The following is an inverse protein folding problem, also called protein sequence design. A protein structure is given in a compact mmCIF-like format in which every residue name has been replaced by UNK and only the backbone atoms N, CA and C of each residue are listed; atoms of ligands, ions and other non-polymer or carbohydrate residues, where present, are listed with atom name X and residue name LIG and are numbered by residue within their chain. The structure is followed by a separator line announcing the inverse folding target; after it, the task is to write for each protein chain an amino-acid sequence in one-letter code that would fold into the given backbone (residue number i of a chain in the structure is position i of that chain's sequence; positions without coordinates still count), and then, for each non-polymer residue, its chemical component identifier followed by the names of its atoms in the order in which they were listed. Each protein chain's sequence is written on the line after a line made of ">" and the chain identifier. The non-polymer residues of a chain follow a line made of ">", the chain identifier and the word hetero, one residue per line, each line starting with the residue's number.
data_IF_475814160911
#
_entry.id   IF_475814160911
#
_cell.length_a   1.000
_cell.length_b   1.000
_cell.length_c   1.000
_cell.angle_alpha   90.00
_cell.angle_beta   90.00
_cell.angle_gamma   90.00
#
_symmetry.space_group_name_H-M   'P 1'
#
loop_
_entity.id
_entity.type
_entity.pdbx_description
1 polymer ?
#
# COMPACT_ATOMS: atom_id res chain seq x y z
N UNK A 1 -26.45 -23.18 12.44
CA UNK A 1 -24.99 -23.01 12.96
C UNK A 1 -24.21 -22.65 12.10
N UNK A 2 -23.83 -23.40 10.74
CA UNK A 2 -22.50 -23.24 9.68
C UNK A 2 -22.96 -21.68 9.09
N UNK A 3 -24.04 -21.21 8.72
CA UNK A 3 -24.58 -19.93 7.80
C UNK A 3 -24.27 -19.01 8.44
N UNK A 4 -24.81 -18.99 9.86
CA UNK A 4 -24.08 -17.40 10.88
C UNK A 4 -22.62 -17.37 10.81
N UNK A 5 -21.63 -18.44 11.04
CA UNK A 5 -20.41 -18.24 11.15
C UNK A 5 -19.77 -17.44 9.63
N UNK A 6 -20.25 -17.63 8.41
CA UNK A 6 -19.85 -17.24 6.87
C UNK A 6 -20.31 -15.81 7.33
N UNK A 7 -21.64 -15.71 7.55
CA UNK A 7 -21.49 -13.93 7.33
C UNK A 7 -20.81 -13.26 8.34
N UNK A 8 -20.20 -13.47 9.73
CA UNK A 8 -19.35 -12.72 10.65
C UNK A 8 -17.98 -12.59 9.84
N UNK A 9 -17.61 -13.80 9.10
CA UNK A 9 -16.24 -13.46 8.52
C UNK A 9 -16.32 -12.63 7.45
N UNK A 10 -17.24 -12.92 6.64
CA UNK A 10 -17.38 -11.77 5.76
C UNK A 10 -17.68 -10.23 6.18
N UNK A 11 -18.80 -10.27 7.60
CA UNK A 11 -19.03 -8.66 7.81
C UNK A 11 -17.39 -8.42 8.35
N UNK A 12 -16.83 -8.93 8.76
CA UNK A 12 -15.21 -8.65 9.53
C UNK A 12 -14.37 -8.86 8.15
N UNK A 13 -14.28 -9.15 7.22
CA UNK A 13 -13.57 -8.98 5.97
C UNK A 13 -13.65 -7.44 5.39
N UNK A 14 -15.43 -7.40 5.13
CA UNK A 14 -15.85 -6.11 4.53
C UNK A 14 -15.68 -4.82 5.50
N UNK A 15 -15.73 -4.90 6.71
CA UNK A 15 -15.60 -4.25 7.99
C UNK A 15 -13.61 -3.18 8.23
N UNK A 16 -12.94 -4.47 7.76
CA UNK A 16 -11.48 -4.33 7.43
C UNK A 16 -11.45 -3.27 6.57
N UNK A 17 -11.96 -4.01 4.92
CA UNK A 17 -12.13 -3.06 3.59
C UNK A 17 -12.42 -1.64 3.57
N UNK A 18 -13.36 -1.42 4.65
CA UNK A 18 -13.74 -0.27 4.80
C UNK A 18 -12.72 0.55 5.63
N UNK A 19 -12.28 0.27 6.48
CA UNK A 19 -11.14 1.16 7.59
C UNK A 19 -10.40 1.16 6.73
N UNK A 20 -9.80 0.18 6.29
CA UNK A 20 -8.27 0.19 4.92
C UNK A 20 -8.69 1.74 4.00
N UNK A 21 -9.78 1.65 3.54
CA UNK A 21 -9.98 2.69 2.42
C UNK A 21 -9.93 4.13 2.94
N UNK A 22 -10.36 4.40 4.41
CA UNK A 22 -10.19 5.88 4.94
C UNK A 22 -9.14 6.58 5.54
N UNK A 23 -7.62 6.34 5.02
CA UNK A 23 -6.86 7.37 4.81
C UNK A 23 -6.87 8.10 4.26
N UNK A 24 -7.26 9.71 4.60
CA UNK A 24 -6.98 10.75 3.75
C UNK A 24 -6.00 10.80 2.94
N UNK A 25 -6.23 10.37 1.72
CA UNK A 25 -5.02 9.90 0.72
C UNK A 25 -4.85 11.76 0.14
N UNK A 26 -3.53 11.68 0.17
CA UNK A 26 -2.94 13.48 -0.93
C UNK A 26 -3.65 13.34 -2.14
N UNK A 27 -3.87 14.54 -2.87
CA UNK A 27 -4.97 14.04 -4.23
C UNK A 27 -3.43 14.00 -5.22
N UNK A 28 -2.49 13.50 -5.25
CA UNK A 28 -1.60 13.17 -6.08
C UNK A 28 -1.80 11.69 -5.70
N UNK A 29 -2.16 11.00 -4.70
CA UNK A 29 -1.90 9.15 -3.69
C UNK A 29 -2.99 8.54 -4.63
N UNK A 30 -4.27 9.42 -5.00
CA UNK A 30 -5.78 9.13 -5.44
C UNK A 30 -5.43 9.01 -7.77
N UNK A 31 -4.43 9.77 -7.63
CA UNK A 31 -4.20 9.75 -9.27
C UNK A 31 -3.44 8.42 -9.59
N UNK A 32 -2.67 8.24 -8.21
CA UNK A 32 -1.78 7.30 -9.11
C UNK A 32 -2.55 6.02 -8.92
N UNK A 33 -3.02 5.76 -8.16
CA UNK A 33 -4.77 4.85 -7.94
C UNK A 33 -5.25 4.63 -9.61
N UNK A 34 -5.86 5.97 -9.59
CA UNK A 34 -6.66 5.72 -10.81
C UNK A 34 -5.43 5.77 -11.99
N UNK A 35 -4.72 6.39 -12.20
CA UNK A 35 -4.01 5.81 -13.58
C UNK A 35 -3.36 4.51 -13.24
N UNK A 36 -2.77 3.90 -12.25
CA UNK A 36 -2.85 2.32 -12.30
C UNK A 36 -3.80 1.02 -12.60
N UNK A 37 -5.44 1.51 -12.23
CA UNK A 37 -6.81 0.81 -12.31
C UNK A 37 -6.77 1.48 -14.12
N UNK A 38 -6.90 2.24 -14.65
CA UNK A 38 -6.81 2.45 -15.65
C UNK A 38 -6.44 1.89 -17.05
N UNK A 39 -5.09 1.71 -16.58
CA UNK A 39 -3.75 1.39 -17.29
C UNK A 39 -4.09 -0.24 -16.92
N UNK A 40 -4.32 -0.91 -15.97
CA UNK A 40 -4.67 -2.50 -16.11
C UNK A 40 -5.81 -2.90 -16.68
N UNK A 41 -7.05 -1.81 -16.73
CA UNK A 41 -8.02 -2.23 -17.58
C UNK A 41 -7.89 -2.76 -19.44
N UNK A 42 -6.63 -1.61 -19.40
CA UNK A 42 -6.60 -1.06 -20.83
C UNK A 42 -5.22 -1.94 -21.03
N UNK A 43 -4.10 -2.69 -20.57
CA UNK A 43 -3.61 -3.74 -20.76
C UNK A 43 -4.42 -5.56 -20.50
N UNK A 44 -5.79 -5.36 -19.69
CA UNK A 44 -6.63 -6.16 -19.91
C UNK A 44 -6.93 -6.69 -21.39
N UNK A 45 -7.62 -5.42 -22.01
CA UNK A 45 -8.32 -5.58 -23.05
C UNK A 45 -7.47 -5.72 -24.19
N UNK A 46 -6.48 -4.88 -23.76
CA UNK A 46 -5.22 -5.14 -25.21
C UNK A 46 -4.96 -6.31 -25.22
N UNK A 47 -4.32 -7.36 -24.10
CA UNK A 47 -3.73 -8.60 -24.04
C UNK A 47 -4.92 -9.59 -24.95
N UNK A 48 -6.07 -9.12 -24.39
CA UNK A 48 -7.55 -10.23 -24.86
C UNK A 48 -7.41 -10.00 -26.81
N UNK A 49 -7.51 -8.85 -26.93
CA UNK A 49 -7.56 -8.44 -28.68
C UNK A 49 -6.74 -9.07 -29.30
N UNK A 50 -5.30 -8.30 -28.75
CA UNK A 50 -3.83 -9.69 -29.10
C UNK A 50 -3.94 -10.76 -29.33
N UNK A 51 -4.00 -11.62 -28.41
CA UNK A 51 -4.22 -12.72 -28.32
C UNK A 51 -5.34 -13.42 -29.53
N UNK A 52 -6.57 -12.94 -29.32
CA UNK A 52 -7.70 -12.91 -30.40
C UNK A 52 -7.20 -13.38 -31.63
N UNK A 53 -6.15 -12.02 -32.09
CA UNK A 53 -5.86 -11.59 -33.54
C UNK A 53 -4.48 -12.66 -34.18
N UNK A 54 -3.81 -12.90 -32.90
CA UNK A 54 -2.97 -13.66 -32.78
C UNK A 54 -3.18 -15.10 -33.29
N UNK A 55 -4.61 -16.06 -32.63
CA UNK A 55 -5.03 -16.85 -32.80
C UNK A 55 -5.40 -17.22 -33.94
N UNK A 56 -5.99 -16.17 -34.13
CA UNK A 56 -6.90 -16.15 -35.57
C UNK A 56 -5.80 -15.80 -36.51
N UNK A 57 -4.81 -15.67 -36.92
CA UNK A 57 -3.80 -15.71 -37.73
C UNK A 57 -2.75 -17.40 -37.92
N UNK A 58 -3.20 -17.76 -36.70
CA UNK A 58 -2.33 -19.12 -36.72
C UNK A 58 -3.51 -20.39 -37.26
N UNK A 59 -4.66 -20.07 -36.56
CA UNK A 59 -5.66 -21.24 -36.28
C UNK A 59 -6.95 -20.92 -36.33
N UNK A 60 -7.63 -20.19 -37.07
CA UNK A 60 -9.11 -19.85 -37.50
C UNK A 60 -10.11 -20.29 -36.87
N UNK A 61 -10.33 -21.73 -37.13
CA UNK A 61 -11.14 -22.73 -36.47
C UNK A 61 -11.41 -22.60 -34.96
N UNK A 62 -10.23 -22.63 -34.46
CA UNK A 62 -10.38 -22.38 -32.80
C UNK A 62 -10.91 -21.29 -32.30
N UNK A 63 -11.05 -20.74 -33.03
CA UNK A 63 -11.74 -18.80 -32.31
C UNK A 63 -12.62 -19.26 -33.14
N UNK A 64 -13.46 -19.52 -34.27
CA UNK A 64 -14.45 -18.79 -34.66
C UNK A 64 -15.67 -18.88 -33.59
N UNK A 65 -15.86 -19.65 -33.15
CA UNK A 65 -17.05 -19.99 -31.64
C UNK A 65 -16.92 -18.84 -30.78
N UNK A 66 -15.82 -17.92 -31.08
CA UNK A 66 -15.29 -16.91 -29.58
C UNK A 66 -16.14 -15.59 -30.44
N UNK A 67 -17.14 -14.79 -29.09
CA UNK A 67 -17.59 -13.60 -28.97
C UNK A 67 -16.64 -12.73 -28.69
N UNK A 68 -15.90 -12.02 -29.19
CA UNK A 68 -14.90 -11.00 -28.75
C UNK A 68 -15.40 -9.93 -27.74
N UNK A 69 -16.61 -9.65 -28.22
CA UNK A 69 -17.40 -8.36 -27.29
C UNK A 69 -17.88 -9.17 -26.06
N UNK A 70 -18.55 -9.92 -26.11
CA UNK A 70 -18.90 -11.31 -24.78
C UNK A 70 -18.08 -11.54 -23.72
N UNK A 71 -15.87 -11.58 -24.67
CA UNK A 71 -15.30 -11.97 -23.45
C UNK A 71 -14.57 -10.54 -23.03
N UNK A 72 -14.78 -10.02 -23.70
CA UNK A 72 -14.87 -8.58 -23.39
C UNK A 72 -15.11 -7.90 -22.31
N UNK A 73 -16.59 -7.79 -22.17
CA UNK A 73 -17.19 -6.86 -21.92
C UNK A 73 -17.59 -8.16 -19.90
N UNK A 74 -17.78 -9.36 -20.19
CA UNK A 74 -17.56 -10.20 -19.13
C UNK A 74 -16.13 -9.86 -18.16
N UNK A 75 -15.31 -10.32 -19.00
CA UNK A 75 -14.12 -9.58 -18.36
C UNK A 75 -13.61 -8.66 -17.31
N UNK A 76 -13.72 -7.34 -18.07
CA UNK A 76 -13.97 -6.02 -17.18
C UNK A 76 -14.68 -6.30 -16.21
N UNK A 77 -16.25 -6.55 -16.43
CA UNK A 77 -17.12 -6.72 -15.30
C UNK A 77 -16.67 -7.22 -14.11
N UNK A 78 -16.12 -8.33 -14.50
CA UNK A 78 -15.29 -9.80 -13.62
C UNK A 78 -14.25 -8.90 -12.83
N UNK A 79 -13.36 -7.99 -13.48
CA UNK A 79 -12.15 -7.49 -13.00
C UNK A 79 -12.82 -6.34 -11.81
N UNK A 80 -13.57 -6.16 -11.89
CA UNK A 80 -14.10 -5.02 -11.19
C UNK A 80 -13.74 -5.09 -9.92
N UNK A 81 -14.71 -6.15 -9.38
CA UNK A 81 -14.54 -7.18 -7.96
C UNK A 81 -13.60 -7.54 -7.25
N UNK A 82 -12.29 -7.63 -8.42
CA UNK A 82 -11.01 -8.28 -7.60
C UNK A 82 -10.41 -7.13 -7.74
N UNK A 83 -10.32 -6.15 -8.59
CA UNK A 83 -9.99 -4.58 -7.67
C UNK A 83 -10.05 -3.90 -6.83
N UNK A 84 -11.34 -4.12 -6.29
CA UNK A 84 -11.86 -3.81 -4.96
C UNK A 84 -11.72 -4.47 -3.84
N UNK A 85 -10.99 -6.14 -3.72
CA UNK A 85 -10.62 -6.35 -3.02
C UNK A 85 -9.46 -6.87 -2.87
N UNK A 86 -8.32 -6.85 -3.29
CA UNK A 86 -6.97 -6.83 -3.24
C UNK A 86 -6.67 -5.24 -3.21
N UNK A 87 -7.07 -4.12 -3.85
CA UNK A 87 -6.71 -2.53 -3.80
C UNK A 87 -5.56 -2.88 -4.46
N UNK A 88 -4.90 -1.21 -4.78
CA UNK A 88 -3.93 -0.71 -5.49
C UNK A 88 -3.63 -0.16 -4.25
N UNK A 89 -1.78 -0.63 -4.08
CA UNK A 89 -1.27 -0.58 -3.06
C UNK A 89 -0.09 0.86 -3.42
N UNK A 90 0.27 1.26 -4.68
CA UNK A 90 1.41 1.99 -5.27
C UNK A 90 0.90 3.51 -4.92
N UNK A 91 -0.07 3.47 -4.42
CA UNK A 91 0.04 5.11 -3.58
C UNK A 91 0.95 5.41 -2.20
N UNK A 92 1.18 3.67 -1.47
CA UNK A 92 1.63 4.14 -0.54
C UNK A 92 3.03 4.43 -0.91
N UNK A 93 4.00 5.52 0.14
CA UNK A 93 4.98 5.75 -0.32
C UNK A 93 6.01 4.45 0.17
N UNK A 94 6.29 3.45 1.58
CA UNK A 94 6.85 2.57 1.76
C UNK A 94 6.30 1.42 1.55
N UNK A 95 6.38 1.02 0.38
CA UNK A 95 5.72 -0.58 -0.18
C UNK A 95 7.17 -1.27 -0.96
N UNK A 96 7.53 -2.76 -0.39
CA UNK A 96 8.30 -3.33 -0.90
C UNK A 96 7.73 -4.30 -2.43
N UNK A 97 8.44 -4.35 -3.58
CA UNK A 97 8.05 -4.93 -4.78
C UNK A 97 7.39 -6.01 -4.54
N UNK A 98 7.44 -7.23 -4.02
CA UNK A 98 6.96 -7.99 -3.76
C UNK A 98 5.19 -8.29 -2.93
N UNK A 99 5.35 -6.75 -2.58
CA UNK A 99 3.89 -6.75 -1.88
C UNK A 99 2.92 -6.35 -3.44
N UNK A 100 3.65 -5.53 -3.97
CA UNK A 100 2.80 -5.24 -5.05
C UNK A 100 2.64 -6.54 -6.13
N UNK A 101 3.46 -7.27 -6.12
CA UNK A 101 3.54 -8.79 -6.95
C UNK A 101 2.48 -9.49 -6.86
N UNK A 102 2.66 -9.36 -5.14
CA UNK A 102 1.81 -11.00 -4.43
C UNK A 102 -0.29 -10.35 -4.62
N UNK A 103 -0.29 -8.75 -4.48
CA UNK A 103 -1.54 -8.26 -4.33
C UNK A 103 -1.94 -8.50 -5.72
N UNK A 104 -1.32 -8.69 -7.09
CA UNK A 104 -1.64 -8.53 -8.29
C UNK A 104 -1.84 -9.37 -8.76
N UNK A 105 -1.37 -10.88 -8.19
CA UNK A 105 -1.31 -12.61 -8.42
C UNK A 105 -3.05 -12.57 -7.61
N UNK A 106 -2.96 -12.11 -6.59
CA UNK A 106 -4.40 -12.66 -6.22
C UNK A 106 -5.73 -11.86 -6.59
N UNK A 107 -5.38 -10.63 -7.29
CA UNK A 107 -6.26 -10.29 -7.82
C UNK A 107 -6.59 -10.95 -9.45
N UNK A 108 -5.67 -11.19 -9.75
CA UNK A 108 -5.53 -12.36 -10.70
C UNK A 108 -6.08 -13.63 -11.01
N UNK A 109 -5.75 -14.18 -9.79
CA UNK A 109 -6.11 -15.71 -9.39
C UNK A 109 -7.80 -15.05 -8.91
N UNK A 110 -8.24 -14.46 -8.47
CA UNK A 110 -9.41 -14.30 -8.51
C UNK A 110 -9.99 -14.35 -9.31
N UNK A 111 -10.03 -13.00 -10.72
CA UNK A 111 -10.29 -12.83 -11.98
C UNK A 111 -10.80 -14.25 -12.52
N UNK A 112 -9.57 -15.06 -12.78
CA UNK A 112 -9.63 -16.31 -13.09
C UNK A 112 -10.82 -16.92 -12.55
N UNK A 113 -11.13 -17.17 -11.38
CA UNK A 113 -12.16 -17.86 -10.70
C UNK A 113 -13.22 -17.21 -11.10
N UNK A 114 -13.67 -15.82 -10.89
CA UNK A 114 -14.96 -15.00 -11.30
C UNK A 114 -15.66 -15.28 -12.90
N UNK A 115 -14.09 -15.02 -13.55
CA UNK A 115 -14.43 -14.83 -14.68
C UNK A 115 -14.98 -16.43 -15.67
N UNK A 116 -14.01 -17.50 -15.62
CA UNK A 116 -14.77 -18.75 -15.68
C UNK A 116 -15.45 -19.16 -14.99
N UNK A 117 -16.31 -18.83 -13.89
CA UNK A 117 -17.39 -19.40 -13.33
C UNK A 117 -18.41 -18.14 -13.90
N UNK A 118 -18.69 -17.60 -14.25
CA UNK A 118 -19.60 -16.22 -15.23
C UNK A 118 -19.69 -16.83 -16.69
N UNK A 119 -18.20 -16.99 -17.25
CA UNK A 119 -18.69 -17.82 -18.52
C UNK A 119 -19.40 -19.32 -18.34
N UNK A 120 -19.19 -19.82 -17.22
CA UNK A 120 -20.12 -21.24 -17.16
C UNK A 120 -21.37 -20.95 -16.89
N UNK A 121 -22.08 -19.79 -16.27
CA UNK A 121 -23.42 -19.56 -16.06
C UNK A 121 -23.69 -19.33 -17.03
N UNK A 122 -23.10 -18.34 -17.91
CA UNK A 122 -24.13 -17.78 -19.68
C UNK A 122 -24.35 -18.65 -20.34
N UNK A 123 -23.01 -19.98 -20.35
CA UNK A 123 -23.29 -20.92 -20.99
C UNK A 123 -22.86 -20.68 -22.66
N UNK A 124 -21.36 -19.75 -22.60
CA UNK A 124 -20.93 -19.87 -23.77
C UNK A 124 -20.50 -21.28 -24.11
N UNK A 125 -20.95 -21.38 -25.24
CA UNK A 125 -21.03 -22.61 -25.95
C UNK A 125 -19.55 -22.97 -26.47
N UNK A 126 -18.63 -24.14 -26.03
CA UNK A 126 -17.21 -23.69 -26.57
C UNK A 126 -16.19 -22.92 -26.34
N UNK A 127 -16.11 -22.74 -25.25
CA UNK A 127 -15.08 -22.02 -24.78
C UNK A 127 -13.64 -22.21 -25.10
N UNK A 128 -13.06 -21.31 -25.54
CA UNK A 128 -11.87 -22.26 -26.41
C UNK A 128 -10.57 -21.81 -24.97
N UNK A 129 -10.37 -22.90 -24.44
CA UNK A 129 -9.38 -23.26 -23.36
C UNK A 129 -7.67 -22.60 -23.97
N UNK A 130 -7.69 -22.89 -25.36
CA UNK A 130 -6.13 -22.44 -25.56
C UNK A 130 -5.97 -20.40 -25.63
N UNK A 131 -7.27 -19.76 -25.87
CA UNK A 131 -7.83 -18.95 -25.85
C UNK A 131 -7.30 -18.40 -24.40
N UNK A 132 -7.88 -18.89 -23.68
CA UNK A 132 -8.13 -18.58 -22.42
C UNK A 132 -6.90 -18.67 -21.52
N UNK A 133 -6.03 -19.51 -22.13
CA UNK A 133 -4.44 -19.59 -21.55
C UNK A 133 -3.67 -18.89 -21.75
N UNK A 134 -3.57 -18.69 -23.23
CA UNK A 134 -2.65 -17.57 -24.04
C UNK A 134 -3.19 -16.01 -23.40
N UNK A 135 -4.14 -15.94 -23.19
CA UNK A 135 -4.91 -14.83 -22.59
C UNK A 135 -4.02 -14.25 -20.97
N UNK A 136 -3.89 -15.46 -20.36
CA UNK A 136 -3.21 -14.86 -18.70
C UNK A 136 -1.72 -15.10 -19.37
N UNK A 137 -1.21 -16.33 -20.05
CA UNK A 137 -0.14 -15.91 -20.23
C UNK A 137 0.39 -14.91 -20.75
N UNK A 138 -0.34 -14.36 -21.79
CA UNK A 138 0.39 -12.50 -22.02
C UNK A 138 -0.03 -11.67 -21.19
N UNK A 139 -0.95 -11.64 -20.03
CA UNK A 139 -1.55 -10.56 -19.31
C UNK A 139 -0.32 -10.83 -17.95
N UNK A 140 -0.27 -11.79 -17.50
CA UNK A 140 -0.10 -11.96 -16.24
C UNK A 140 1.93 -10.98 -16.12
N UNK A 141 2.69 -11.34 -17.18
CA UNK A 141 3.79 -10.46 -17.27
C UNK A 141 3.90 -9.26 -17.63
N UNK A 142 2.81 -8.81 -18.54
CA UNK A 142 2.38 -7.38 -18.72
C UNK A 142 1.86 -6.89 -17.69
N UNK A 143 0.90 -6.99 -16.75
CA UNK A 143 0.53 -6.70 -15.93
C UNK A 143 2.07 -5.83 -14.77
N UNK A 144 2.66 -7.30 -14.51
CA UNK A 144 3.75 -7.44 -13.71
C UNK A 144 4.35 -5.98 -14.05
N UNK A 145 5.21 -6.44 -15.42
CA UNK A 145 5.74 -4.81 -15.68
C UNK A 145 5.03 -3.67 -15.80
N UNK A 146 4.22 -3.52 -15.97
CA UNK A 146 3.74 -2.40 -15.49
C UNK A 146 4.17 -1.81 -14.53
N UNK A 147 3.22 -2.85 -13.80
CA UNK A 147 2.98 -2.38 -12.43
C UNK A 147 4.56 -2.25 -11.41
N UNK A 148 5.39 -2.64 -12.56
CA UNK A 148 6.92 -2.24 -11.46
C UNK A 148 7.63 -0.88 -12.10
N UNK A 149 7.30 -0.75 -13.35
CA UNK A 149 7.49 0.41 -14.30
C UNK A 149 6.99 1.28 -13.92
N UNK A 150 5.34 2.01 -13.36
CA UNK A 150 4.79 2.39 -12.57
C UNK A 150 5.45 3.06 -11.23
N UNK A 151 5.66 1.92 -10.35
CA UNK A 151 6.83 2.40 -9.49
C UNK A 151 8.21 2.59 -9.54
N UNK A 152 8.81 2.36 -10.68
CA UNK A 152 10.41 3.21 -10.82
C UNK A 152 9.91 4.46 -11.31
N UNK A 153 8.45 4.79 -12.22
CA UNK A 153 8.30 6.37 -12.68
C UNK A 153 8.10 6.94 -11.16
N UNK A 154 7.08 6.63 -10.09
CA UNK A 154 7.03 7.18 -9.10
C UNK A 154 8.33 7.35 -8.11
N UNK A 155 8.67 6.03 -8.00
CA UNK A 155 9.98 7.19 -7.47
C UNK A 155 10.81 7.97 -8.07
N UNK A 156 11.27 7.94 -9.26
CA UNK A 156 12.21 8.74 -10.00
C UNK A 156 11.68 10.19 -9.85
N UNK A 157 9.91 10.30 -10.09
CA UNK A 157 9.22 11.70 -10.04
C UNK A 157 9.86 12.17 -8.59
N UNK A 158 9.95 11.39 -7.47
CA UNK A 158 9.51 11.51 -6.03
C UNK A 158 11.32 12.04 -5.85
N UNK A 159 12.38 11.34 -6.92
CA UNK A 159 13.71 11.44 -6.28
C UNK A 159 14.07 13.15 -6.91
N UNK A 160 13.46 13.70 -8.25
CA UNK A 160 13.25 14.75 -8.85
C UNK A 160 12.37 16.32 -7.98
N UNK A 161 12.29 15.59 -6.27
CA UNK A 161 11.93 16.85 -5.29
C UNK A 161 10.30 17.50 -5.54
N UNK A 162 10.13 16.66 -6.70
CA UNK A 162 8.29 17.08 -6.59
C UNK A 162 7.52 15.92 -5.40
N UNK A 163 6.07 16.56 -5.15
CA UNK A 163 5.62 15.73 -3.84
C UNK A 163 6.29 15.16 -2.83
N UNK A 164 7.34 15.75 -2.20
CA UNK A 164 8.26 15.66 -0.86
C UNK A 164 6.90 15.86 0.62
N UNK A 165 6.74 14.96 1.04
CA UNK A 165 6.18 15.25 2.57
C UNK A 165 7.28 16.07 3.32
N UNK A 166 7.42 17.37 3.97
CA UNK A 166 7.94 17.70 5.21
C UNK A 166 7.36 16.70 6.53
N UNK A 167 8.56 16.27 6.96
CA UNK A 167 8.27 15.58 8.55
C UNK A 167 9.02 16.49 9.30
N UNK A 168 8.94 16.52 10.54
CA UNK A 168 9.58 16.65 11.86
C UNK A 168 9.80 15.39 12.71
N UNK A 169 11.18 15.32 13.44
CA UNK A 169 11.08 14.12 14.05
C UNK A 169 11.12 14.66 16.02
N UNK A 170 10.57 14.44 16.64
CA UNK A 170 10.77 14.77 18.06
C UNK A 170 11.14 13.35 18.91
N UNK A 171 12.11 13.82 19.67
CA UNK A 171 13.14 12.81 20.33
C UNK A 171 14.41 12.38 20.07
N UNK A 172 14.94 11.46 21.15
CA UNK A 172 16.27 11.09 21.09
C UNK A 172 16.06 9.39 21.23
N UNK A 173 17.12 9.14 20.65
CA UNK A 173 17.13 7.47 20.48
C UNK A 173 17.47 6.78 19.24
N UNK A 174 18.03 5.34 19.31
CA UNK A 174 18.75 4.82 17.84
C UNK A 174 17.06 4.51 16.91
N UNK A 175 16.24 4.46 17.55
CA UNK A 175 14.56 4.45 16.73
C UNK A 175 14.49 5.96 16.14
N UNK A 176 15.05 6.62 16.26
CA UNK A 176 14.96 8.12 15.99
C UNK A 176 15.35 8.47 14.70
N UNK A 177 17.06 7.94 15.00
CA UNK A 177 17.94 7.85 13.79
C UNK A 177 18.04 6.84 12.73
N UNK A 178 17.54 5.91 12.90
CA UNK A 178 16.60 4.91 11.93
C UNK A 178 15.72 5.23 11.18
N UNK A 179 14.46 5.79 11.43
CA UNK A 179 13.20 6.35 11.13
C UNK A 179 14.14 7.61 10.22
N UNK A 180 15.12 8.80 10.94
CA UNK A 180 15.65 9.48 10.14
C UNK A 180 16.52 9.22 9.27
N UNK A 181 17.02 8.01 8.94
CA UNK A 181 17.74 7.77 7.38
C UNK A 181 16.69 7.21 6.67
N UNK A 182 15.77 6.34 7.29
CA UNK A 182 14.76 5.92 6.66
C UNK A 182 13.87 6.72 5.65
N UNK A 183 13.94 7.87 6.19
CA UNK A 183 12.73 9.15 5.71
C UNK A 183 13.48 10.56 4.96
N UNK A 184 14.90 10.06 5.21
CA UNK A 184 15.96 11.04 4.48
C UNK A 184 15.92 10.58 3.43
N UNK A 185 15.87 9.81 2.74
CA UNK A 185 15.65 8.59 1.64
C UNK A 185 14.74 9.39 0.64
N UNK A 186 15.21 10.14 -0.33
CA UNK A 186 14.37 11.10 -1.13
C UNK A 186 13.56 10.37 -1.99
N UNK A 187 13.50 9.11 -2.27
CA UNK A 187 12.81 7.84 -3.11
C UNK A 187 11.74 7.44 -2.65
N UNK A 188 11.50 7.81 -0.98
CA UNK A 188 10.36 7.54 -0.29
C UNK A 188 9.26 8.89 -0.95
N UNK A 189 9.89 9.77 -1.09
CA UNK A 189 9.44 11.21 -1.41
C UNK A 189 8.95 12.03 0.35
N UNK A 190 9.88 11.82 1.02
CA UNK A 190 10.09 12.57 2.61
C UNK A 190 11.27 13.77 2.56
N UNK A 191 11.05 14.76 3.26
CA UNK A 191 11.86 15.48 4.05
C UNK A 191 12.16 15.86 4.85
N UNK A 192 12.85 15.81 5.70
CA UNK A 192 12.91 15.67 7.48
C UNK A 192 13.95 17.02 7.11
N UNK A 193 12.60 18.40 8.00
CA UNK A 193 13.22 19.58 7.89
C UNK A 193 13.79 19.92 9.61
N UNK A 194 13.78 18.80 10.11
CA UNK A 194 14.58 19.30 11.63
C UNK A 194 14.48 17.95 12.55
N UNK A 195 15.39 18.05 13.60
CA UNK A 195 14.89 16.84 14.97
C UNK A 195 14.64 17.74 15.70
N UNK A 196 13.81 17.74 16.91
CA UNK A 196 14.08 18.31 18.73
C UNK A 196 14.22 17.34 19.55
N UNK A 197 15.14 17.64 20.12
CA UNK A 197 15.36 16.77 21.79
C UNK A 197 16.17 17.62 22.60
N UNK A 198 15.55 17.18 23.76
CA UNK A 198 16.44 18.23 24.84
C UNK A 198 17.73 17.99 25.04
N UNK A 199 17.89 16.90 25.26
CA UNK A 199 19.81 16.22 25.46
C UNK A 199 20.31 15.43 24.75
N UNK A 200 21.29 15.54 24.03
CA UNK A 200 22.29 15.17 22.73
C UNK A 200 22.76 14.01 23.59
N UNK A 201 22.13 12.95 23.22
CA UNK A 201 22.82 11.38 23.85
C UNK A 201 24.20 11.67 22.61
N UNK A 202 25.18 11.41 23.77
CA UNK A 202 26.63 11.40 23.09
C UNK A 202 26.59 10.26 21.50
N UNK A 203 25.63 9.53 21.12
CA UNK A 203 25.69 8.71 19.94
C UNK A 203 24.69 8.95 18.50
N UNK A 204 24.58 10.56 18.90
CA UNK A 204 23.70 11.09 17.61
C UNK A 204 24.40 11.34 16.21
N UNK A 205 23.89 10.55 15.50
CA UNK A 205 25.44 11.12 14.13
C UNK A 205 25.46 12.10 14.04
N UNK A 206 26.02 12.60 13.34
CA UNK A 206 27.24 14.06 12.63
C UNK A 206 26.14 14.14 11.53
N UNK A 207 25.24 14.95 11.15
CA UNK A 207 24.61 15.48 10.38
C UNK A 207 23.32 15.71 9.90
N UNK A 208 22.77 15.35 11.21
CA UNK A 208 21.42 15.33 11.52
C UNK A 208 21.18 16.92 12.23
N UNK A 209 19.96 17.04 11.11
CA UNK A 209 19.63 18.73 11.37
C UNK A 209 18.94 18.80 12.92
N UNK A 210 19.89 19.54 13.42
CA UNK A 210 19.27 19.46 15.07
C UNK A 210 18.57 20.98 14.83
N UNK A 211 17.22 21.46 15.47
CA UNK A 211 16.47 22.52 15.34
C UNK A 211 16.22 22.81 16.76
N UNK A 212 16.73 22.19 17.97
CA UNK A 212 16.48 22.78 19.32
C UNK A 212 15.79 21.76 20.17
N UNK A 213 15.42 22.34 21.15
CA UNK A 213 15.00 21.76 22.56
C UNK A 213 13.30 21.29 22.09
N UNK A 214 12.82 20.84 23.14
CA UNK A 214 11.42 20.37 22.60
C UNK A 214 10.33 21.42 22.80
N UNK A 215 10.55 22.08 23.77
CA UNK A 215 10.31 23.48 24.04
C UNK A 215 9.91 24.74 22.88
N UNK A 216 10.90 24.58 21.94
CA UNK A 216 10.95 25.68 20.95
C UNK A 216 10.26 24.89 19.80
N UNK A 217 9.55 23.75 19.90
CA UNK A 217 9.27 23.29 18.42
C UNK A 217 7.69 24.24 18.28
N UNK A 218 6.46 24.66 19.03
CA UNK A 218 5.64 25.17 18.67
C UNK A 218 6.07 26.53 18.13
N UNK A 219 6.76 26.98 18.14
CA UNK A 219 7.11 28.52 18.06
C UNK A 219 7.30 28.29 16.48
N UNK A 220 9.08 26.64 16.34
CA UNK A 220 9.29 26.64 14.69
C UNK A 220 8.02 26.40 14.05
N UNK A 221 7.36 25.36 14.42
CA UNK A 221 6.09 24.98 13.33
C UNK A 221 5.49 25.91 13.09
N UNK A 222 4.96 27.15 13.87
CA UNK A 222 3.98 28.30 13.61
C UNK A 222 4.88 28.96 12.39
N UNK A 223 5.66 28.96 11.99
CA UNK A 223 6.70 29.43 10.47
C UNK A 223 7.07 28.07 9.43
N UNK A 224 6.89 27.24 10.12
CA UNK A 224 6.77 26.13 8.81
C UNK A 224 6.06 25.59 8.53
N UNK A 225 5.92 24.61 7.07
CA UNK A 225 4.51 23.90 7.34
C UNK A 225 5.04 22.22 6.89
N UNK A 226 4.76 21.49 7.80
CA UNK A 226 5.00 20.23 8.49
C UNK A 226 3.61 19.45 7.68
N UNK A 227 3.96 18.08 7.45
CA UNK A 227 3.05 17.65 6.84
C UNK A 227 2.52 16.22 7.84
N UNK A 228 3.91 15.89 8.62
CA UNK A 228 3.69 14.83 9.21
C UNK A 228 4.68 15.45 10.58
N UNK A 229 4.50 14.30 11.78
CA UNK A 229 5.08 14.64 12.66
C UNK A 229 5.25 13.34 13.66
N UNK A 230 7.16 13.07 14.19
CA UNK A 230 6.86 11.74 14.68
C UNK A 230 7.23 11.90 15.84
N UNK A 231 6.91 11.65 17.16
CA UNK A 231 7.12 11.68 18.48
C UNK A 231 7.73 10.20 18.39
N UNK A 232 8.81 10.30 19.61
CA UNK A 232 9.84 9.67 19.96
C UNK A 232 10.41 9.78 21.52
N UNK A 233 9.09 10.69 21.92
CA UNK A 233 9.29 10.81 23.68
C UNK A 233 8.90 9.89 24.25
N UNK A 234 9.66 9.51 25.72
CA UNK A 234 9.24 8.60 26.54
C UNK A 234 7.99 8.63 27.26
N UNK A 235 6.67 7.41 27.45
CA UNK A 235 5.88 8.03 27.97
C UNK A 235 5.76 8.54 29.36
N UNK A 236 6.73 9.01 30.11
CA UNK A 236 7.06 9.97 30.91
C UNK A 236 6.43 11.18 30.65
N UNK A 237 6.77 11.61 29.79
CA UNK A 237 6.61 13.05 28.92
C UNK A 237 5.35 13.22 28.44
N UNK A 238 4.49 12.60 29.04
CA UNK A 238 2.93 12.56 28.91
C UNK A 238 2.12 13.80 28.23
N UNK A 239 2.12 14.65 28.74
CA UNK A 239 1.94 16.35 28.65
C UNK A 239 2.50 16.56 27.93
N UNK A 240 3.57 16.67 27.03
CA UNK A 240 4.72 17.11 26.09
C UNK A 240 3.83 16.49 24.93
N UNK A 241 3.55 15.15 24.91
CA UNK A 241 2.95 14.45 23.77
C UNK A 241 1.28 14.78 23.49
N UNK A 242 0.76 14.76 24.81
CA UNK A 242 -0.36 15.18 24.58
C UNK A 242 -0.70 16.63 24.17
N UNK A 243 0.06 17.70 24.43
CA UNK A 243 0.28 18.92 23.63
C UNK A 243 0.30 19.42 22.17
N UNK A 244 1.82 17.92 22.14
CA UNK A 244 1.80 18.11 20.48
C UNK A 244 0.88 17.57 19.63
N UNK A 245 -0.09 16.76 20.27
CA UNK A 245 -0.67 16.26 19.42
C UNK A 245 -2.41 16.97 18.87
N UNK A 246 -2.62 17.30 20.54
CA UNK A 246 -3.65 18.72 19.99
C UNK A 246 -3.25 19.57 19.19
N UNK A 247 -2.05 20.25 18.84
CA UNK A 247 -1.66 20.81 18.39
C UNK A 247 -1.61 20.41 16.80
N UNK A 248 -1.26 19.11 16.41
CA UNK A 248 -1.34 18.89 15.32
C UNK A 248 -2.59 18.35 14.59
N UNK A 249 -3.32 17.89 15.61
CA UNK A 249 -4.57 18.08 15.04
C UNK A 249 -5.50 19.45 14.64
N UNK A 250 -5.09 20.40 15.49
CA UNK A 250 -5.47 21.78 15.04
C UNK A 250 -5.49 22.35 14.05
N UNK A 251 -3.36 22.04 13.48
CA UNK A 251 -2.93 22.30 12.35
C UNK A 251 -3.17 21.62 10.72
N UNK A 252 -3.92 20.08 10.89
CA UNK A 252 -3.60 19.58 10.02
C UNK A 252 -2.60 18.74 9.87
N UNK A 253 -1.67 18.49 10.64
CA UNK A 253 -0.78 17.35 10.84
C UNK A 253 -0.52 16.40 11.08
N UNK A 254 -0.05 15.39 10.62
CA UNK A 254 -0.31 14.04 10.57
C UNK A 254 0.48 13.53 11.63
N UNK A 255 -0.16 13.18 13.47
CA UNK A 255 0.70 12.96 14.43
C UNK A 255 0.81 10.91 14.69
N UNK A 256 2.80 11.02 14.41
CA UNK A 256 2.69 9.51 14.34
C UNK A 256 3.53 9.09 15.83
N UNK A 257 3.40 8.43 16.67
CA UNK A 257 3.86 8.40 17.75
C UNK A 257 5.10 6.93 17.78
N UNK A 258 6.32 6.83 18.05
CA UNK A 258 7.30 6.27 17.64
C UNK A 258 7.41 5.22 18.95
N UNK A 259 7.34 4.15 19.00
CA UNK A 259 7.81 3.12 20.59
C UNK A 259 8.70 3.37 20.61
N UNK A 260 9.42 3.90 22.08
CA UNK A 260 10.62 3.36 22.75
C UNK A 260 10.47 1.88 23.03
N UNK A 261 10.87 1.18 21.84
CA UNK A 261 10.57 -0.58 21.60
C UNK A 261 12.39 -0.80 21.73
N UNK A 262 12.90 -0.95 23.25
CA UNK A 262 15.03 -1.19 22.47
C UNK A 262 15.09 -2.32 21.35
N UNK A 263 15.76 -2.15 20.54
CA UNK A 263 16.11 -3.30 19.55
C UNK A 263 15.96 -4.57 20.00
N UNK A 264 15.54 -5.44 21.04
CA UNK A 264 15.49 -6.55 20.96
C UNK A 264 14.68 -7.65 20.07
N UNK A 265 14.01 -6.84 19.00
CA UNK A 265 12.80 -7.57 18.63
C UNK A 265 13.33 -7.14 16.80
N UNK A 266 13.71 -7.86 15.92
CA UNK A 266 14.21 -7.31 14.56
C UNK A 266 12.90 -8.35 13.89
N UNK A 267 11.45 -8.69 14.83
CA UNK A 267 10.59 -9.25 14.28
C UNK A 267 9.12 -8.05 14.17
N UNK A 268 8.36 -8.15 12.97
CA UNK A 268 7.50 -7.34 12.88
C UNK A 268 6.54 -7.21 14.27
N UNK A 269 6.20 -6.45 14.19
CA UNK A 269 4.75 -5.85 15.86
C UNK A 269 3.99 -5.98 15.10
N UNK A 270 3.03 -6.47 15.47
CA UNK A 270 1.33 -6.35 15.12
C UNK A 270 0.67 -5.78 16.12
N UNK A 271 -0.30 -4.12 16.00
CA UNK A 271 -1.19 -3.65 16.57
C UNK A 271 -2.07 -4.77 16.43
N UNK A 272 -2.80 -5.20 17.89
CA UNK A 272 -3.77 -6.09 18.04
C UNK A 272 -4.73 -4.96 18.89
N UNK A 273 -6.20 -4.73 18.54
CA UNK A 273 -7.13 -4.04 19.74
C UNK A 273 -7.76 -5.31 20.71
N UNK A 274 -7.19 -5.56 21.79
CA UNK A 274 -8.16 -6.12 22.49
C UNK A 274 -9.22 -5.36 23.35
N UNK A 275 -10.28 -5.81 22.89
CA UNK A 275 -11.72 -4.57 23.03
C UNK A 275 -10.95 -2.91 23.07
N UNK A 276 -10.92 -1.98 23.73
CA UNK A 276 -10.53 -0.62 23.31
C UNK A 276 -9.14 -0.46 24.23
N UNK A 277 -8.13 -1.55 24.40
CA UNK A 277 -6.47 -1.19 24.58
C UNK A 277 -5.76 -1.79 23.69
N UNK A 278 -5.26 -0.96 23.11
CA UNK A 278 -3.77 -1.45 22.16
C UNK A 278 -3.31 -2.42 23.07
N UNK A 279 -2.89 -3.50 21.91
CA UNK A 279 -1.71 -4.14 22.49
C UNK A 279 -0.67 -4.57 21.40
N UNK A 280 0.64 -4.34 21.68
CA UNK A 280 1.79 -4.96 20.50
C UNK A 280 1.49 -6.50 20.83
N UNK A 281 1.90 -7.07 19.83
CA UNK A 281 1.78 -9.19 19.56
C UNK A 281 3.10 -9.09 18.85
N UNK A 282 3.73 -9.93 19.16
CA UNK A 282 5.13 -10.58 18.66
C UNK A 282 4.67 -11.66 18.37
N UNK A 283 4.73 -12.28 16.85
CA UNK A 283 4.52 -13.31 16.56
C UNK A 283 6.09 -14.17 16.96
N UNK A 284 5.70 -14.92 17.87
CA UNK A 284 6.48 -16.16 18.00
C UNK A 284 6.10 -17.43 17.36
N UNK A 285 7.47 -17.62 16.04
CA UNK A 285 6.88 -18.53 15.47
C UNK A 285 7.61 -19.78 16.25
N UNK A 286 6.50 -20.97 17.01
CA UNK A 286 7.38 -21.89 17.16
C UNK A 286 7.77 -22.80 16.27
N UNK A 287 8.27 -23.05 16.26
CA UNK A 287 9.35 -24.33 15.21
C UNK A 287 8.97 -25.67 16.30
N UNK A 288 8.09 -25.79 15.44
CA UNK A 288 7.73 -27.48 16.06
C UNK A 288 8.97 -28.24 15.53
N UNK A 289 10.25 -28.95 16.46
CA UNK A 289 10.89 -29.40 15.39
C UNK A 289 10.13 -30.75 15.73
N UNK A 290 9.88 -31.50 14.42
CA UNK A 290 9.59 -33.03 14.54
C UNK A 290 10.52 -34.22 14.34
#
# INVERSE_FOLDING_TARGET
>A
KVVRFNLYVLYFHTTNIFFVMKQPTTENSDIIKLVAILCDFALLNLSMILVFFILKGIDSQAIAHISLKTYLLTSNLCYIPCISIFGVILHNRIVRPEQIVGRLLGTISLHVVIFLTVLAIIKVDNFSRIYLLAFYLSFIPLAIGWRLTLRFFVKMFRRSGRNLHTTVLIGDGDNMVELYHTLNDLTYGYRVLGIFYDEKDSNYPEGIPFKGPVNQLFEWLSHNTVHELYCGLPSSRKDDILAIMNYCENNLIRFYSVPHVRNYIKRQLQLKLLGEVPVLSIRCLLYTSD
#
